data_IF_645615706272
#
_entry.id   IF_645615706272
#
_cell.length_a   1.000
_cell.length_b   1.000
_cell.length_c   1.000
_cell.angle_alpha   90.00
_cell.angle_beta   90.00
_cell.angle_gamma   90.00
#
_symmetry.space_group_name_H-M   'P 1'
#
loop_
_entity.id
_entity.type
_entity.pdbx_description
1 polymer ?
#
# COMPACT_ATOMS: atom_id res chain seq x y z
N UNK A 1 4.40 8.99 -13.73
CA UNK A 1 3.53 9.69 -12.17
C UNK A 1 4.14 8.49 -11.13
N UNK A 2 3.64 7.02 -11.42
CA UNK A 2 4.28 6.37 -10.18
C UNK A 2 5.60 6.07 -9.44
N UNK A 3 6.94 7.04 -10.24
CA UNK A 3 8.18 7.60 -9.36
C UNK A 3 7.71 8.55 -8.22
N UNK A 4 6.79 9.66 -8.57
CA UNK A 4 6.83 10.70 -8.64
C UNK A 4 5.63 10.77 -7.35
N UNK A 5 4.55 10.60 -7.25
CA UNK A 5 3.11 10.28 -6.68
C UNK A 5 3.96 9.50 -4.95
N UNK A 6 5.16 8.83 -4.66
CA UNK A 6 4.92 8.35 -3.23
C UNK A 6 6.11 8.87 -2.54
N UNK A 7 7.06 10.66 -2.86
CA UNK A 7 7.99 10.69 -2.54
C UNK A 7 7.59 11.22 -0.77
N UNK A 8 6.70 11.86 -0.81
CA UNK A 8 6.55 12.63 0.08
C UNK A 8 6.16 11.57 1.17
N UNK A 9 5.34 10.21 0.72
CA UNK A 9 4.64 9.33 1.68
C UNK A 9 5.49 8.59 2.45
N UNK A 10 6.65 8.40 1.30
CA UNK A 10 8.01 7.61 1.69
C UNK A 10 8.77 8.56 2.91
N UNK A 11 9.16 9.61 2.43
CA UNK A 11 9.92 10.18 3.84
C UNK A 11 8.78 10.17 4.96
N UNK A 12 7.58 11.28 5.02
CA UNK A 12 6.75 10.67 6.17
C UNK A 12 6.77 9.46 6.61
N UNK A 13 6.67 8.21 5.85
CA UNK A 13 6.56 6.84 7.04
C UNK A 13 7.94 6.73 7.20
N UNK A 14 9.31 6.80 6.41
CA UNK A 14 10.20 6.29 7.09
C UNK A 14 11.00 7.46 8.13
N UNK A 15 10.11 8.70 8.45
CA UNK A 15 10.63 9.52 9.35
C UNK A 15 9.85 9.27 10.83
N UNK A 16 8.49 8.49 10.84
CA UNK A 16 7.74 8.13 11.37
C UNK A 16 8.28 6.92 12.06
N UNK A 17 8.71 5.80 11.25
CA UNK A 17 9.64 4.30 11.37
C UNK A 17 10.57 4.99 11.98
N UNK A 18 11.79 5.11 11.82
CA UNK A 18 12.50 5.84 12.78
C UNK A 18 12.85 6.43 13.81
N UNK A 19 11.56 6.84 14.27
CA UNK A 19 11.47 7.41 15.58
C UNK A 19 10.93 6.74 16.52
N UNK A 20 9.93 5.63 15.99
CA UNK A 20 8.99 4.73 16.88
C UNK A 20 9.92 3.87 17.15
N UNK A 21 10.63 2.76 16.20
CA UNK A 21 11.07 1.69 16.34
C UNK A 21 12.87 2.01 16.79
N UNK A 22 13.10 2.83 16.43
CA UNK A 22 14.77 3.34 17.25
C UNK A 22 15.64 2.45 16.46
N UNK A 23 16.35 1.53 17.73
CA UNK A 23 17.57 0.25 17.51
C UNK A 23 16.60 -0.73 16.74
N UNK A 24 15.46 -1.04 16.76
CA UNK A 24 14.89 -2.42 16.24
C UNK A 24 13.98 -1.96 15.06
N UNK A 25 14.55 -1.14 13.96
CA UNK A 25 13.85 -0.79 12.62
C UNK A 25 14.15 -2.23 11.69
N UNK A 26 13.10 -1.85 10.39
CA UNK A 26 13.34 -2.55 9.49
C UNK A 26 14.52 -2.40 9.13
N UNK A 27 14.73 -3.66 7.94
CA UNK A 27 14.96 -3.57 6.75
C UNK A 27 14.63 -4.14 5.75
N UNK A 28 14.94 -3.23 4.66
CA UNK A 28 14.00 -3.69 3.06
C UNK A 28 14.71 -4.02 1.84
N UNK A 29 16.43 -4.67 2.38
CA UNK A 29 16.47 -5.28 1.37
C UNK A 29 17.89 -4.35 0.34
N UNK A 30 17.31 -2.52 0.69
CA UNK A 30 18.01 -1.83 -0.40
C UNK A 30 18.29 -0.77 0.12
N UNK A 31 19.12 0.11 -0.48
CA UNK A 31 19.17 1.26 0.06
C UNK A 31 19.99 1.87 1.65
N UNK A 32 20.67 0.59 1.87
CA UNK A 32 21.67 0.13 3.17
C UNK A 32 22.62 -0.32 3.47
N UNK A 33 23.27 -0.04 4.52
CA UNK A 33 25.04 -0.03 5.16
C UNK A 33 24.27 -1.55 6.12
N UNK A 34 25.31 -2.91 6.02
CA UNK A 34 25.04 -3.70 6.59
C UNK A 34 26.71 -4.21 7.26
N UNK A 35 27.01 -4.59 8.31
CA UNK A 35 27.98 -4.99 8.96
C UNK A 35 28.35 -6.33 8.48
N UNK A 36 29.09 -6.69 7.41
CA UNK A 36 29.08 -7.93 7.08
C UNK A 36 29.50 -9.01 7.99
N UNK A 37 30.42 -8.55 9.32
CA UNK A 37 30.51 -9.90 9.70
C UNK A 37 29.10 -10.48 11.07
N UNK A 38 28.49 -9.59 10.88
CA UNK A 38 27.43 -9.87 11.85
C UNK A 38 26.20 -10.35 10.85
N UNK A 39 26.10 -9.92 9.48
CA UNK A 39 25.38 -10.44 8.70
C UNK A 39 25.62 -11.61 8.16
N UNK A 40 27.08 -12.36 7.97
CA UNK A 40 27.74 -13.93 7.85
C UNK A 40 27.38 -14.84 9.07
N UNK A 41 27.57 -14.20 10.37
CA UNK A 41 27.37 -14.57 11.62
C UNK A 41 25.89 -15.54 11.92
N UNK A 42 24.61 -14.05 11.66
CA UNK A 42 23.49 -14.63 12.09
C UNK A 42 22.41 -14.37 11.24
N UNK A 43 22.80 -13.55 9.67
CA UNK A 43 21.72 -13.34 8.65
C UNK A 43 21.41 -14.90 8.03
N UNK A 44 21.89 -15.94 8.77
CA UNK A 44 21.02 -17.23 8.23
C UNK A 44 19.36 -16.86 8.50
N UNK A 45 18.83 -17.78 7.15
CA UNK A 45 17.13 -17.30 6.68
C UNK A 45 16.85 -18.79 7.29
N UNK A 46 15.89 -19.15 8.15
CA UNK A 46 15.18 -20.21 8.55
C UNK A 46 14.82 -20.88 7.25
N UNK A 47 14.44 -22.33 7.08
CA UNK A 47 13.61 -22.89 5.88
C UNK A 47 12.11 -23.22 6.87
N UNK A 48 11.33 -22.44 5.43
CA UNK A 48 9.73 -22.85 6.34
C UNK A 48 8.83 -24.01 6.08
N UNK A 49 8.41 -24.99 6.87
CA UNK A 49 7.70 -25.68 6.94
C UNK A 49 6.82 -26.26 5.53
N UNK A 50 6.81 -27.12 5.17
CA UNK A 50 5.73 -27.61 4.13
C UNK A 50 6.41 -26.75 2.54
N UNK A 51 5.38 -26.40 1.69
CA UNK A 51 5.34 -26.81 0.33
C UNK A 51 5.35 -25.50 -0.83
N UNK A 52 5.89 -24.80 -1.20
CA UNK A 52 5.38 -23.40 -1.98
C UNK A 52 3.84 -23.27 -2.13
N UNK A 53 3.68 -22.57 -1.93
CA UNK A 53 3.79 -20.77 -2.07
C UNK A 53 4.05 -20.86 0.04
N UNK A 54 3.32 -21.43 0.56
CA UNK A 54 3.94 -21.24 1.99
C UNK A 54 5.22 -21.44 2.66
N UNK A 55 5.68 -22.72 2.12
CA UNK A 55 6.74 -23.02 2.66
C UNK A 55 7.98 -23.36 1.85
N UNK A 56 9.29 -23.96 2.26
CA UNK A 56 10.67 -23.52 1.41
C UNK A 56 11.35 -21.98 1.86
N UNK A 57 11.72 -21.73 0.66
CA UNK A 57 12.64 -20.34 1.02
C UNK A 57 12.11 -19.49 1.50
N UNK A 58 12.15 -18.47 2.06
CA UNK A 58 11.78 -16.74 2.91
C UNK A 58 11.70 -16.04 1.87
N UNK A 59 10.76 -15.75 0.93
CA UNK A 59 10.82 -14.88 -0.41
C UNK A 59 10.94 -13.57 -0.14
N UNK A 60 10.53 -13.04 0.82
CA UNK A 60 10.66 -11.37 1.52
C UNK A 60 11.66 -11.34 2.84
N UNK A 61 13.03 -11.78 2.02
CA UNK A 61 14.37 -12.00 3.33
C UNK A 61 14.37 -11.15 4.24
N UNK A 62 14.38 -9.76 3.54
CA UNK A 62 14.86 -8.56 4.33
C UNK A 62 14.28 -8.43 5.91
N UNK A 63 13.35 -8.30 6.29
CA UNK A 63 12.31 -8.05 7.72
C UNK A 63 13.31 -9.34 8.36
N UNK A 64 13.70 -10.33 7.69
CA UNK A 64 13.91 -11.40 8.60
C UNK A 64 15.23 -11.27 9.06
N UNK A 65 15.95 -11.09 8.11
CA UNK A 65 17.18 -11.29 7.89
C UNK A 65 17.45 -9.67 9.41
N UNK A 66 16.79 -8.34 9.38
CA UNK A 66 16.49 -7.72 10.36
C UNK A 66 16.39 -8.37 11.80
N UNK A 67 15.04 -9.05 12.10
CA UNK A 67 14.79 -9.69 13.34
C UNK A 67 15.93 -10.48 13.75
N UNK A 68 16.56 -11.53 12.92
CA UNK A 68 18.13 -12.32 12.88
C UNK A 68 18.87 -11.33 13.55
N UNK A 69 18.95 -10.25 12.85
CA UNK A 69 20.54 -9.29 13.60
C UNK A 69 20.07 -8.71 15.22
N UNK A 70 18.71 -8.60 15.11
CA UNK A 70 17.95 -8.30 16.78
C UNK A 70 18.32 -9.01 17.92
N UNK A 71 17.68 -10.42 17.68
CA UNK A 71 17.98 -11.71 17.99
C UNK A 71 19.33 -11.62 18.38
N UNK A 72 20.37 -11.78 17.74
CA UNK A 72 22.03 -11.88 17.94
C UNK A 72 22.10 -10.30 18.93
N UNK A 73 21.79 -9.77 18.95
CA UNK A 73 22.12 -8.37 19.83
C UNK A 73 22.52 -6.89 19.15
N UNK A 74 22.01 -6.98 17.58
CA UNK A 74 22.78 -6.05 17.60
C UNK A 74 21.38 -5.09 16.53
N UNK A 75 22.17 -3.66 16.25
CA UNK A 75 20.40 -2.78 16.11
C UNK A 75 20.79 -2.68 14.58
N UNK A 76 19.63 -2.41 14.69
CA UNK A 76 18.84 -2.29 13.20
C UNK A 76 17.95 -0.91 12.82
N UNK A 77 18.63 0.20 12.23
CA UNK A 77 18.06 1.27 12.26
C UNK A 77 17.44 2.07 10.73
N UNK A 78 16.40 2.69 10.60
CA UNK A 78 15.72 3.15 9.63
C UNK A 78 16.09 4.37 9.75
N UNK A 79 17.31 4.98 8.75
CA UNK A 79 17.83 6.70 8.85
C UNK A 79 16.98 7.24 8.16
N UNK A 80 15.71 8.41 8.56
CA UNK A 80 14.91 9.22 8.06
C UNK A 80 15.73 10.45 7.02
N UNK A 81 17.20 10.75 6.80
CA UNK A 81 17.96 11.68 6.39
C UNK A 81 17.74 11.23 4.85
N UNK A 82 17.79 12.38 3.65
CA UNK A 82 17.70 11.67 2.21
C UNK A 82 19.35 12.52 1.90
N UNK A 83 20.13 10.99 1.67
CA UNK A 83 21.40 10.89 1.48
C UNK A 83 21.53 11.42 0.18
N UNK A 84 20.75 11.06 -0.68
CA UNK A 84 21.22 11.04 -2.21
C UNK A 84 21.38 9.70 -2.88
N UNK A 85 20.91 8.35 -1.79
CA UNK A 85 20.34 6.99 -2.45
C UNK A 85 18.99 7.03 -2.33
N UNK A 86 18.83 6.97 -3.63
CA UNK A 86 17.66 6.91 -4.17
C UNK A 86 17.44 5.32 -4.78
N UNK A 87 15.90 5.14 -4.83
CA UNK A 87 15.42 3.42 -5.87
C UNK A 87 13.82 4.65 -6.45
N UNK A 88 14.03 3.79 -8.10
CA UNK A 88 12.96 3.97 -8.47
C UNK A 88 12.05 3.30 -8.15
N UNK A 89 10.59 3.42 -8.11
CA UNK A 89 9.43 2.90 -8.15
C UNK A 89 9.07 1.85 -9.28
N UNK A 90 8.14 1.43 -9.03
CA UNK A 90 7.96 0.39 -10.57
C UNK A 90 7.39 1.76 -11.70
N UNK A 91 8.01 1.16 -12.89
CA UNK A 91 7.75 2.47 -13.98
C UNK A 91 5.94 2.48 -14.40
N UNK A 92 5.27 1.46 -14.13
CA UNK A 92 3.86 1.25 -14.67
C UNK A 92 2.99 1.01 -13.57
N UNK A 93 1.86 0.80 -13.30
CA UNK A 93 0.87 0.21 -12.49
C UNK A 93 0.79 -1.29 -12.63
N UNK A 94 0.95 -2.23 -13.48
CA UNK A 94 1.16 -3.27 -13.96
C UNK A 94 2.33 -4.38 -13.48
N UNK A 95 3.62 -3.33 -13.53
CA UNK A 95 4.78 -3.62 -12.77
C UNK A 95 4.79 -3.47 -10.82
N UNK A 96 3.92 -2.22 -10.92
CA UNK A 96 3.76 -2.10 -9.03
C UNK A 96 3.31 -2.88 -8.71
N UNK A 97 2.10 -3.18 -9.47
CA UNK A 97 0.84 -4.56 -9.10
C UNK A 97 1.81 -6.03 -8.45
N UNK A 98 2.54 -6.23 -9.75
CA UNK A 98 3.27 -7.28 -10.11
C UNK A 98 3.95 -7.80 -8.61
N UNK A 99 5.05 -6.62 -7.94
CA UNK A 99 5.79 -6.33 -7.18
C UNK A 99 5.26 -6.77 -5.90
N UNK A 100 3.77 -5.39 -5.22
CA UNK A 100 3.32 -5.70 -4.29
C UNK A 100 2.69 -7.33 -4.29
N UNK A 101 2.53 -8.14 -5.30
CA UNK A 101 1.84 -9.45 -4.96
C UNK A 101 2.88 -10.24 -4.71
N UNK A 102 4.42 -10.28 -5.44
CA UNK A 102 5.17 -11.12 -4.84
C UNK A 102 5.80 -10.65 -3.16
N UNK A 103 5.67 -9.60 -3.16
CA UNK A 103 5.80 -9.24 -1.62
C UNK A 103 4.86 -9.41 -0.44
N UNK A 104 3.28 -9.45 -0.99
CA UNK A 104 2.34 -10.05 -0.33
C UNK A 104 2.51 -11.30 0.06
N UNK A 105 2.94 -12.15 -0.58
CA UNK A 105 3.40 -13.78 -0.98
C UNK A 105 4.49 -14.38 0.24
N UNK A 106 5.58 -13.17 0.46
CA UNK A 106 6.75 -13.41 1.01
C UNK A 106 6.46 -13.16 2.31
N UNK A 107 5.28 -11.84 2.66
CA UNK A 107 5.10 -11.58 4.16
C UNK A 107 4.33 -12.08 4.44
N UNK A 108 3.08 -12.69 3.63
CA UNK A 108 2.14 -14.17 4.59
C UNK A 108 2.79 -15.52 4.78
N UNK A 109 4.58 -15.46 4.42
CA UNK A 109 4.87 -16.73 4.93
C UNK A 109 5.12 -16.55 6.46
N UNK A 110 5.33 -15.35 6.85
CA UNK A 110 6.22 -15.00 8.44
C UNK A 110 4.66 -15.08 9.24
N UNK A 111 3.73 -16.04 8.78
CA UNK A 111 3.04 -16.33 10.00
C UNK A 111 3.65 -17.94 10.41
N UNK A 112 4.54 -18.49 9.53
CA UNK A 112 5.01 -19.62 10.42
C UNK A 112 6.30 -18.65 11.64
N UNK A 113 6.63 -17.44 10.83
CA UNK A 113 7.79 -16.71 12.09
C UNK A 113 7.37 -15.88 13.10
N UNK A 114 6.26 -15.40 13.18
CA UNK A 114 5.41 -14.36 13.88
C UNK A 114 5.34 -14.89 15.55
N UNK A 115 5.31 -16.09 15.41
CA UNK A 115 5.31 -17.27 17.09
C UNK A 115 6.47 -17.32 17.51
N UNK A 116 7.59 -17.11 17.23
CA UNK A 116 8.60 -17.63 17.60
C UNK A 116 8.93 -16.58 18.71
N UNK A 117 9.33 -17.52 19.87
CA UNK A 117 9.22 -16.43 21.68
C UNK A 117 10.45 -16.45 21.27
N UNK A 118 11.95 -16.94 20.59
CA UNK A 118 13.33 -16.71 20.63
C UNK A 118 13.50 -15.16 19.93
N UNK A 119 12.50 -14.62 19.49
CA UNK A 119 12.67 -13.14 18.83
C UNK A 119 12.63 -12.03 19.27
N UNK A 120 12.86 -10.98 18.82
CA UNK A 120 12.61 -9.82 19.74
C UNK A 120 11.13 -9.34 19.59
N UNK A 121 10.67 -8.57 20.40
CA UNK A 121 9.41 -8.47 20.65
C UNK A 121 8.83 -7.65 19.06
N UNK A 122 9.88 -6.91 19.34
CA UNK A 122 9.63 -5.24 18.32
C UNK A 122 9.23 -6.13 16.48
N UNK A 123 10.64 -6.78 16.55
CA UNK A 123 10.55 -7.32 15.05
C UNK A 123 9.60 -8.41 15.16
N UNK A 124 9.32 -8.97 15.89
CA UNK A 124 7.27 -10.10 15.76
C UNK A 124 6.48 -9.21 15.79
N UNK A 125 6.71 -8.18 16.16
CA UNK A 125 5.42 -6.91 15.74
C UNK A 125 5.51 -6.24 14.43
N UNK A 126 6.83 -6.43 13.94
CA UNK A 126 7.27 -6.05 12.55
C UNK A 126 7.16 -6.87 11.44
N UNK A 127 7.14 -7.96 11.40
CA UNK A 127 6.58 -9.14 10.98
C UNK A 127 5.02 -9.28 11.18
N UNK A 128 4.40 -9.25 12.52
CA UNK A 128 2.66 -9.32 12.49
C UNK A 128 1.80 -8.05 11.64
N UNK A 129 2.72 -7.25 11.73
CA UNK A 129 2.27 -5.60 10.59
C UNK A 129 2.64 -5.93 9.17
N UNK A 130 3.10 -6.52 8.86
CA UNK A 130 3.63 -7.18 7.36
C UNK A 130 3.09 -7.55 6.79
N UNK A 131 2.51 -8.64 7.94
CA UNK A 131 1.47 -9.82 7.24
C UNK A 131 -0.49 -8.59 7.10
N UNK A 132 -0.71 -7.86 8.42
CA UNK A 132 -2.03 -7.48 8.43
C UNK A 132 -1.75 -6.44 7.36
N UNK A 133 -0.66 -5.72 6.66
CA UNK A 133 -0.81 -4.83 5.84
C UNK A 133 -1.25 -5.23 4.10
N UNK A 134 -1.16 -6.32 4.35
CA UNK A 134 -1.95 -7.22 2.60
C UNK A 134 -3.15 -7.72 3.43
N UNK A 135 -3.52 -8.36 4.44
CA UNK A 135 -5.05 -8.87 4.84
C UNK A 135 -5.73 -7.59 5.48
N UNK A 136 -5.26 -6.42 5.23
CA UNK A 136 -6.09 -5.33 5.90
C UNK A 136 -6.95 -5.09 4.49
N UNK A 137 -6.85 -5.07 3.18
CA UNK A 137 -7.33 -5.16 1.98
C UNK A 137 -8.55 -5.80 1.50
N UNK A 138 -8.30 -7.17 2.06
CA UNK A 138 -9.46 -8.58 2.10
C UNK A 138 -10.04 -8.02 3.01
N UNK A 139 -9.69 -7.55 4.24
CA UNK A 139 -10.76 -7.48 5.48
C UNK A 139 -11.44 -6.10 5.24
N UNK A 140 -11.01 -5.02 4.77
CA UNK A 140 -11.66 -4.52 4.04
C UNK A 140 -12.76 -4.01 3.23
N UNK A 141 -12.70 -5.10 2.43
CA UNK A 141 -13.38 -5.61 0.80
C UNK A 141 -14.94 -6.22 1.83
N UNK A 142 -14.19 -7.44 2.62
CA UNK A 142 -14.71 -7.87 3.52
C UNK A 142 -16.24 -6.80 4.42
N UNK A 143 -15.42 -6.08 4.69
CA UNK A 143 -16.55 -5.05 5.68
C UNK A 143 -17.58 -4.45 4.84
N UNK A 144 -16.74 -3.81 3.98
CA UNK A 144 -18.04 -2.85 2.67
C UNK A 144 -18.50 -4.38 2.08
N UNK A 145 -18.60 -5.44 2.18
CA UNK A 145 -19.74 -6.68 1.71
C UNK A 145 -20.58 -6.30 2.14
N UNK A 146 -20.23 -6.66 3.98
CA UNK A 146 -21.04 -6.97 4.82
C UNK A 146 -22.19 -5.36 4.90
N UNK A 147 -21.29 -4.45 4.92
CA UNK A 147 -22.21 -3.24 4.87
C UNK A 147 -22.90 -3.07 3.96
N UNK A 148 -22.59 -3.39 2.67
CA UNK A 148 -23.90 -3.76 1.59
C UNK A 148 -24.50 -4.89 2.04
N UNK A 149 -24.89 -6.05 1.94
CA UNK A 149 -25.48 -6.98 2.68
C UNK A 149 -26.38 -6.43 3.74
N UNK A 150 -26.05 -6.01 4.74
CA UNK A 150 -26.99 -5.42 5.91
C UNK A 150 -28.12 -4.46 5.44
N UNK A 151 -27.43 -3.37 4.13
CA UNK A 151 -28.36 -2.19 3.88
C UNK A 151 -29.14 -2.62 2.51
N UNK A 152 -28.51 -3.28 1.72
CA UNK A 152 -29.60 -4.50 0.33
C UNK A 152 -31.05 -4.76 1.19
N UNK A 153 -30.37 -5.71 1.98
CA UNK A 153 -31.19 -6.88 2.47
C UNK A 153 -32.56 -5.90 4.05
N UNK A 154 -31.77 -4.55 4.41
CA UNK A 154 -32.96 -4.08 5.22
C UNK A 154 -32.53 -4.54 6.52
N UNK A 155 -31.40 -5.15 6.70
CA UNK A 155 -31.02 -5.98 8.05
C UNK A 155 -30.75 -4.31 8.99
N UNK A 156 -30.74 -3.58 9.16
CA UNK A 156 -30.53 -1.84 9.77
C UNK A 156 -31.70 -1.48 10.07
N UNK A 157 -32.98 -2.17 9.68
CA UNK A 157 -34.03 -1.61 10.14
C UNK A 157 -34.40 -0.77 9.26
N UNK A 158 -34.24 -0.22 7.94
CA UNK A 158 -34.35 0.21 7.05
C UNK A 158 -33.86 1.48 7.40
N UNK A 159 -33.41 2.51 7.95
CA UNK A 159 -32.83 3.26 8.50
C UNK A 159 -31.75 3.93 7.32
N UNK A 160 -31.09 2.96 6.33
CA UNK A 160 -29.84 3.35 5.21
C UNK A 160 -31.09 3.08 3.92
N UNK A 161 -31.80 2.73 3.80
CA UNK A 161 -32.69 2.81 2.37
C UNK A 161 -33.91 4.14 3.03
N UNK A 162 -34.12 4.32 3.89
CA UNK A 162 -34.90 5.51 3.66
C UNK A 162 -34.45 6.85 3.82
N UNK A 163 -32.97 7.00 3.53
CA UNK A 163 -32.31 8.24 3.73
C UNK A 163 -31.27 8.11 2.16
N UNK A 164 -31.70 8.82 0.98
CA UNK A 164 -31.71 9.05 -0.64
C UNK A 164 -29.86 9.66 -0.32
N UNK A 165 -29.62 10.27 0.66
CA UNK A 165 -27.88 10.83 1.07
C UNK A 165 -27.29 10.25 1.49
N UNK A 166 -27.46 8.92 2.34
CA UNK A 166 -26.95 8.30 3.17
C UNK A 166 -26.44 9.04 4.51
N UNK A 167 -27.28 9.84 5.13
CA UNK A 167 -26.76 10.39 6.23
C UNK A 167 -25.64 9.73 6.89
N UNK A 168 -24.70 10.32 7.60
CA UNK A 168 -23.99 9.56 8.55
C UNK A 168 -24.66 8.95 9.67
N UNK A 169 -24.44 8.10 9.75
CA UNK A 169 -25.50 7.05 11.41
C UNK A 169 -24.61 7.79 11.99
N UNK A 170 -25.83 8.01 13.41
CA UNK A 170 -25.93 9.34 13.98
C UNK A 170 -24.88 8.54 15.41
N UNK A 171 -24.48 9.40 15.92
CA UNK A 171 -23.54 8.89 17.28
C UNK A 171 -22.36 8.10 17.10
N UNK A 172 -22.18 6.69 17.49
CA UNK A 172 -21.03 5.85 17.21
C UNK A 172 -20.48 5.76 16.05
N UNK A 173 -21.31 5.52 14.68
CA UNK A 173 -21.06 5.38 13.70
C UNK A 173 -19.90 7.01 13.15
N UNK A 174 -20.91 7.96 12.96
CA UNK A 174 -20.17 8.95 12.69
C UNK A 174 -18.69 9.61 13.24
N UNK A 175 -18.48 9.16 14.84
CA UNK A 175 -17.16 8.85 15.51
C UNK A 175 -16.18 7.87 14.65
N UNK A 176 -16.78 6.59 14.55
CA UNK A 176 -16.05 5.36 13.83
C UNK A 176 -15.51 6.67 12.42
N UNK A 177 -16.54 6.53 11.38
CA UNK A 177 -16.24 7.26 10.08
C UNK A 177 -14.73 8.97 10.73
N UNK A 178 -14.99 9.57 11.32
CA UNK A 178 -14.66 10.56 11.80
C UNK A 178 -12.93 9.76 11.89
N UNK A 179 -12.82 9.25 13.07
CA UNK A 179 -11.30 8.58 13.58
C UNK A 179 -11.29 7.50 12.46
N UNK A 180 -11.57 7.21 11.68
CA UNK A 180 -10.92 6.43 10.23
C UNK A 180 -10.40 7.21 9.43
N UNK A 181 -11.25 8.49 8.71
CA UNK A 181 -10.47 9.17 8.02
C UNK A 181 -8.92 10.03 8.66
N UNK A 182 -9.91 9.96 10.03
CA UNK A 182 -8.46 11.03 10.77
C UNK A 182 -7.29 10.21 10.27
N UNK A 183 -7.23 8.88 10.94
CA UNK A 183 -6.13 7.80 11.00
C UNK A 183 -5.65 7.80 9.58
N UNK A 184 -6.48 7.82 8.55
CA UNK A 184 -6.02 7.92 6.97
C UNK A 184 -4.98 8.58 6.43
N UNK A 185 -5.75 9.84 6.69
CA UNK A 185 -5.11 11.28 6.44
C UNK A 185 -4.05 11.89 6.95
N UNK A 186 -4.21 12.03 8.91
CA UNK A 186 -3.54 12.51 9.40
C UNK A 186 -2.22 12.51 9.86
N UNK A 187 -1.46 11.63 9.47
CA UNK A 187 -0.36 10.82 9.05
C UNK A 187 0.51 11.59 7.83
N UNK A 188 -0.59 11.51 6.77
CA UNK A 188 -0.09 12.45 5.46
C UNK A 188 0.17 14.03 5.52
N UNK A 189 -1.19 14.23 5.92
CA UNK A 189 -1.14 15.90 6.47
C UNK A 189 0.09 16.73 7.53
N UNK A 190 0.18 15.66 8.04
CA UNK A 190 1.56 15.99 9.49
C UNK A 190 3.02 16.24 8.77
N UNK A 191 2.95 14.86 7.55
CA UNK A 191 4.33 14.99 7.16
C UNK A 191 4.34 15.81 6.00
N UNK A 192 3.09 16.34 5.01
CA UNK A 192 3.37 17.61 4.75
C UNK A 192 3.70 18.94 5.46
N UNK A 193 2.80 18.72 6.48
CA UNK A 193 3.04 20.05 7.07
C UNK A 193 4.43 20.51 7.57
N UNK A 194 5.11 19.33 7.89
CA UNK A 194 6.37 19.07 8.68
C UNK A 194 7.45 19.26 7.90
N UNK A 195 7.30 18.90 5.99
CA UNK A 195 8.27 19.54 5.13
C UNK A 195 7.95 20.96 4.67
N UNK A 196 6.58 21.63 5.03
CA UNK A 196 6.18 22.84 5.21
C UNK A 196 6.91 23.47 5.83
N UNK A 197 7.55 23.25 7.00
CA UNK A 197 8.10 24.16 8.18
C UNK A 197 9.14 23.69 7.90
N UNK A 198 10.01 22.70 7.59
CA UNK A 198 11.17 22.39 7.35
C UNK A 198 11.73 23.24 6.01
N UNK A 199 12.40 24.21 6.16
CA UNK A 199 13.03 25.42 5.02
C UNK A 199 14.07 24.61 4.00
N UNK A 200 14.58 23.54 4.42
CA UNK A 200 15.34 22.60 3.82
C UNK A 200 14.23 21.95 2.91
N UNK A 201 14.12 21.29 3.62
CA UNK A 201 12.62 19.92 2.64
C UNK A 201 11.65 20.69 1.94
N UNK A 202 11.24 21.87 2.30
CA UNK A 202 10.73 22.75 1.50
C UNK A 202 11.08 23.03 0.18
N UNK A 203 12.43 23.51 0.16
CA UNK A 203 13.50 24.03 -1.04
C UNK A 203 13.46 23.05 -2.19
N UNK A 204 13.68 21.95 -1.31
CA UNK A 204 14.23 20.74 -1.88
C UNK A 204 12.63 19.88 -2.92
N UNK A 205 12.08 20.24 -2.64
CA UNK A 205 10.47 20.11 -3.11
C UNK A 205 10.60 21.50 -4.19
N UNK A 206 11.23 22.30 -4.47
CA UNK A 206 10.70 23.42 -5.22
C UNK A 206 9.78 24.45 -4.84
N UNK A 207 9.70 24.48 -3.11
CA UNK A 207 8.88 25.46 -2.85
C UNK A 207 7.97 25.38 -2.31
N UNK A 208 7.25 25.98 -1.10
CA UNK A 208 5.76 25.80 -0.41
C UNK A 208 4.66 24.92 -1.35
N UNK A 209 4.39 25.91 -2.14
CA UNK A 209 3.19 25.75 -3.71
C UNK A 209 3.45 24.16 -4.45
N UNK A 210 4.70 24.35 -5.18
CA UNK A 210 5.03 22.90 -5.46
C UNK A 210 4.88 21.15 -4.57
N UNK A 211 5.49 21.70 -3.09
CA UNK A 211 5.12 20.66 -2.22
C UNK A 211 3.63 20.49 -1.72
N UNK A 212 2.53 21.60 -1.49
CA UNK A 212 1.66 20.98 -1.95
C UNK A 212 0.51 20.33 -2.63
N UNK A 213 0.77 21.13 -4.01
CA UNK A 213 0.10 20.45 -4.95
C UNK A 213 0.95 18.89 -5.79
N UNK A 214 2.00 18.66 -4.84
CA UNK A 214 2.49 17.20 -5.36
C UNK A 214 1.69 16.57 -3.98
N UNK A 215 1.73 16.99 -3.11
CA UNK A 215 1.19 16.56 -1.69
C UNK A 215 -0.42 15.72 -2.26
N UNK A 216 -0.70 16.91 -3.02
CA UNK A 216 -2.07 16.55 -3.24
C UNK A 216 -2.58 15.57 -4.33
N UNK A 217 -1.76 15.59 -5.78
CA UNK A 217 -1.38 14.69 -6.59
C UNK A 217 -1.22 13.59 -5.92
N UNK A 218 -0.47 13.51 -5.42
CA UNK A 218 0.17 12.14 -4.20
C UNK A 218 -1.29 11.23 -3.59
N UNK A 219 -1.97 12.59 -2.83
CA UNK A 219 -3.25 11.91 -2.36
C UNK A 219 -4.07 11.58 -3.45
N UNK A 220 -4.47 12.19 -4.27
CA UNK A 220 -5.48 11.80 -5.71
C UNK A 220 -5.00 10.36 -6.41
N UNK A 221 -3.81 10.60 -6.59
CA UNK A 221 -2.89 8.86 -6.74
C UNK A 221 -3.57 7.79 -6.00
N UNK A 222 -3.04 8.23 -4.42
CA UNK A 222 -3.28 7.11 -3.64
C UNK A 222 -4.63 6.53 -3.30
N UNK A 223 -5.57 7.89 -3.88
CA UNK A 223 -7.10 7.38 -3.30
C UNK A 223 -7.59 6.49 -4.77
N UNK A 224 -7.09 6.82 -5.87
CA UNK A 224 -6.98 5.52 -6.83
C UNK A 224 -6.34 4.24 -6.76
N UNK A 225 -5.29 4.31 -6.25
CA UNK A 225 -4.48 3.15 -6.53
C UNK A 225 -4.77 2.29 -5.31
N UNK A 226 -5.15 3.01 -4.27
CA UNK A 226 -5.28 1.67 -3.31
C UNK A 226 -6.69 0.73 -3.17
N UNK A 227 -7.58 1.32 -3.88
CA UNK A 227 -8.81 0.04 -4.15
C UNK A 227 -8.38 -0.65 -5.08
N UNK A 228 -7.43 -0.35 -6.03
CA UNK A 228 -7.45 -1.55 -6.86
C UNK A 228 -6.76 -2.46 -6.64
N UNK A 229 -5.28 -2.01 -5.63
CA UNK A 229 -5.11 -2.97 -4.77
C UNK A 229 -5.49 -3.41 -3.81
N UNK A 230 -6.09 -3.35 -3.16
CA UNK A 230 -7.37 -4.32 -2.54
C UNK A 230 -7.51 -5.32 -2.76
N UNK A 231 -7.97 -5.16 -4.31
CA UNK A 231 -8.83 -5.97 -5.36
C UNK A 231 -8.31 -7.72 -5.80
N UNK A 232 -6.32 -6.32 -6.31
CA UNK A 232 -5.92 -7.35 -6.91
C UNK A 232 -4.76 -8.09 -5.75
N UNK A 233 -4.33 -7.80 -5.01
CA UNK A 233 -3.93 -8.46 -3.41
C UNK A 233 -5.06 -9.57 -2.44
N UNK A 234 -6.40 -9.15 -2.78
CA UNK A 234 -7.63 -10.04 -2.23
C UNK A 234 -7.66 -11.18 -2.92
N UNK A 235 -7.81 -10.79 -4.40
CA UNK A 235 -7.80 -12.05 -5.59
C UNK A 235 -6.50 -12.98 -5.80
N UNK A 236 -5.04 -12.54 -5.66
CA UNK A 236 -4.11 -13.06 -5.26
C UNK A 236 -4.17 -14.09 -4.04
N UNK A 237 -4.33 -13.38 -2.45
CA UNK A 237 -4.79 -14.42 -1.73
C UNK A 237 -5.46 -15.06 -1.85
N UNK A 238 -6.50 -15.66 -2.05
CA UNK A 238 -7.54 -16.32 -2.91
C UNK A 238 -6.73 -17.40 -3.50
N UNK A 239 -5.57 -17.17 -4.62
CA UNK A 239 -5.19 -17.84 -5.41
C UNK A 239 -4.11 -18.66 -4.81
N UNK A 240 -3.52 -18.11 -3.42
CA UNK A 240 -2.69 -18.47 -2.55
C UNK A 240 -2.85 -19.30 -1.96
N UNK A 241 -4.05 -19.54 -1.18
CA UNK A 241 -5.03 -20.37 -0.49
C UNK A 241 -4.87 -21.65 -1.37
N UNK A 242 -5.03 -21.60 -2.42
CA UNK A 242 -5.37 -22.53 -3.16
C UNK A 242 -4.14 -23.19 -4.09
N UNK A 243 -2.82 -23.16 -3.28
CA UNK A 243 -1.46 -23.01 -3.53
C UNK A 243 -1.52 -22.66 -4.92
N UNK A 244 -1.81 -21.50 -5.54
CA UNK A 244 -1.57 -21.03 -6.72
C UNK A 244 -0.36 -19.96 -6.07
N UNK A 245 1.13 -19.77 -6.22
CA UNK A 245 1.94 -18.45 -6.09
C UNK A 245 2.49 -18.12 -7.44
N UNK A 246 3.42 -16.94 -7.41
CA UNK A 246 4.05 -16.53 -8.13
C UNK A 246 5.39 -16.65 -8.28
N UNK A 247 5.67 -17.13 -9.20
CA UNK A 247 7.45 -16.94 -9.47
C UNK A 247 7.91 -15.98 -9.60
N UNK A 248 9.07 -16.33 -8.85
CA UNK A 248 10.09 -14.89 -8.93
C UNK A 248 10.84 -14.78 -10.29
N UNK A 249 10.29 -13.64 -11.01
CA UNK A 249 11.13 -12.65 -11.95
C UNK A 249 11.70 -11.48 -11.78
N UNK A 250 12.32 -11.16 -12.78
CA UNK A 250 13.09 -10.21 -12.20
C UNK A 250 12.36 -8.87 -12.86
N UNK A 251 11.95 -7.51 -12.15
CA UNK A 251 11.28 -6.39 -12.35
C UNK A 251 12.17 -5.66 -13.70
N UNK A 252 10.97 -5.59 -14.05
CA UNK A 252 11.53 -4.57 -15.67
C UNK A 252 11.28 -3.14 -15.17
N UNK A 253 12.66 -2.58 -14.99
CA UNK A 253 12.80 -1.12 -15.15
C UNK A 253 12.72 -0.17 -16.01
N UNK A 254 12.78 -0.80 -17.17
CA UNK A 254 12.49 0.36 -18.30
C UNK A 254 11.16 0.88 -18.34
N UNK A 255 11.23 2.44 -18.51
CA UNK A 255 10.29 3.43 -18.21
C UNK A 255 9.33 2.97 -20.02
N UNK A 256 8.65 2.48 -20.14
CA UNK A 256 7.99 1.53 -21.63
C UNK A 256 6.19 2.31 -20.75
N UNK A 257 6.08 2.42 -22.24
CA UNK A 257 4.28 2.57 -21.80
C UNK A 257 3.45 1.19 -21.79
N UNK A 258 2.52 1.62 -20.90
CA UNK A 258 1.18 0.81 -21.17
C UNK A 258 0.19 0.68 -22.60
N UNK A 259 -0.19 0.06 -23.47
CA UNK A 259 -1.02 -0.11 -24.13
C UNK A 259 -2.54 -0.34 -23.66
N UNK A 260 -3.24 0.32 -24.18
CA UNK A 260 -4.32 0.16 -23.73
C UNK A 260 -5.32 -1.40 -23.68
N UNK A 261 -4.57 -1.98 -24.93
CA UNK A 261 -5.26 -3.50 -24.99
C UNK A 261 -4.19 -4.41 -23.66
N UNK A 262 -3.37 -4.07 -23.01
CA UNK A 262 -2.09 -4.37 -22.28
C UNK A 262 -2.92 -4.33 -20.60
N UNK A 263 -3.34 -3.06 -20.55
CA UNK A 263 -4.07 -2.75 -19.49
C UNK A 263 -5.43 -3.45 -19.39
N UNK A 264 -6.13 -3.40 -20.67
CA UNK A 264 -7.35 -4.12 -20.61
C UNK A 264 -6.94 -5.58 -20.12
N UNK A 265 -6.38 -6.11 -20.97
CA UNK A 265 -5.91 -8.23 -20.12
C UNK A 265 -5.38 -8.32 -19.18
N UNK A 266 -4.94 -7.03 -18.63
CA UNK A 266 -4.62 -6.75 -17.43
C UNK A 266 -5.76 -7.08 -16.00
N UNK A 267 -6.50 -6.00 -16.26
CA UNK A 267 -7.29 -5.56 -15.24
C UNK A 267 -8.76 -5.44 -15.53
N UNK A 268 -9.29 -6.22 -16.51
CA UNK A 268 -10.76 -6.24 -16.72
C UNK A 268 -11.45 -6.55 -15.65
N UNK A 269 -10.94 -7.85 -14.94
CA UNK A 269 -11.29 -8.28 -13.41
C UNK A 269 -11.60 -7.50 -12.37
N UNK A 270 -10.63 -6.75 -12.41
CA UNK A 270 -10.45 -5.80 -11.52
C UNK A 270 -11.74 -4.56 -11.87
N UNK A 271 -11.87 -4.17 -12.76
CA UNK A 271 -12.64 -3.00 -13.93
C UNK A 271 -14.01 -4.06 -13.29
N UNK A 272 -14.60 -4.92 -13.92
CA UNK A 272 -15.98 -5.67 -13.48
C UNK A 272 -15.99 -5.81 -12.03
N UNK A 273 -14.97 -6.31 -11.57
CA UNK A 273 -15.60 -6.08 -10.24
C UNK A 273 -16.05 -4.79 -9.29
N UNK A 274 -15.16 -3.61 -9.83
CA UNK A 274 -15.56 -2.30 -9.39
C UNK A 274 -17.23 -1.76 -10.05
N UNK A 275 -17.32 -2.27 -11.40
CA UNK A 275 -18.61 -2.26 -12.07
C UNK A 275 -19.69 -3.15 -11.01
N UNK A 276 -19.73 -4.54 -10.93
CA UNK A 276 -20.57 -5.15 -10.10
C UNK A 276 -21.13 -4.45 -8.88
N UNK A 277 -20.20 -3.60 -7.97
CA UNK A 277 -19.98 -3.31 -6.76
C UNK A 277 -21.09 -2.34 -7.23
N UNK A 278 -21.01 -1.25 -8.06
CA UNK A 278 -21.02 0.17 -8.21
C UNK A 278 -23.00 -0.55 -8.64
N UNK A 279 -22.78 -1.47 -9.61
CA UNK A 279 -24.60 -2.19 -9.85
C UNK A 279 -25.29 -2.46 -8.84
N UNK A 280 -24.49 -2.64 -8.16
CA UNK A 280 -25.14 -3.54 -6.81
C UNK A 280 -25.57 -2.86 -6.00
N UNK A 281 -25.14 -1.60 -5.46
CA UNK A 281 -25.11 -0.45 -4.76
C UNK A 281 -26.63 0.39 -5.63
N UNK A 282 -26.14 0.43 -7.20
CA UNK A 282 -27.32 1.38 -7.40
C UNK A 282 -28.54 0.38 -7.41
N UNK A 283 -28.86 -0.83 -7.32
CA UNK A 283 -30.08 -1.77 -7.96
C UNK A 283 -30.45 -1.79 -5.75
N UNK A 284 -29.80 -1.95 -5.21
CA UNK A 284 -30.28 -2.78 -4.14
C UNK A 284 -29.76 -1.63 -2.68
N UNK A 285 -28.90 -0.57 -3.24
CA UNK A 285 -28.82 -0.01 -1.84
C UNK A 285 -28.37 1.69 -2.51
N UNK A 286 -29.09 2.17 -3.01
CA UNK A 286 -28.97 3.63 -3.99
C UNK A 286 -28.26 4.51 -2.93
N UNK A 287 -28.94 4.73 -1.62
CA UNK A 287 -28.14 5.93 -0.85
C UNK A 287 -27.21 5.49 -0.03
N UNK A 288 -26.55 4.55 -0.39
CA UNK A 288 -24.92 4.42 -0.21
C UNK A 288 -23.99 4.15 -1.81
N UNK A 289 -24.47 4.84 -2.54
CA UNK A 289 -23.47 5.12 -3.62
C UNK A 289 -22.58 6.09 -3.50
N UNK A 290 -23.20 7.38 -3.04
CA UNK A 290 -22.51 8.60 -2.31
C UNK A 290 -20.86 8.20 -2.04
N UNK A 291 -20.81 7.01 -0.94
CA UNK A 291 -20.01 6.47 -0.06
C UNK A 291 -19.24 5.36 -0.86
N UNK A 292 -19.84 4.71 -1.88
CA UNK A 292 -18.82 3.79 -2.69
C UNK A 292 -17.99 4.18 -3.71
N UNK A 293 -18.68 5.77 -4.17
CA UNK A 293 -17.92 6.53 -5.22
C UNK A 293 -16.11 6.18 -5.42
N UNK A 294 -15.86 6.79 -4.20
CA UNK A 294 -14.63 7.22 -3.55
C UNK A 294 -13.80 5.42 -3.89
N UNK A 295 -13.96 4.72 -3.44
CA UNK A 295 -14.15 3.28 -3.59
C UNK A 295 -13.78 2.82 -4.82
N UNK A 296 -15.19 2.92 -5.66
CA UNK A 296 -15.01 1.88 -6.94
C UNK A 296 -14.59 3.05 -8.22
N UNK A 297 -14.18 4.02 -7.75
CA UNK A 297 -13.61 4.68 -8.42
C UNK A 297 -12.08 4.16 -9.50
N UNK A 298 -11.68 3.73 -8.36
CA UNK A 298 -9.99 3.38 -8.56
C UNK A 298 -10.00 1.93 -9.43
N UNK A 299 -10.96 1.04 -9.40
CA UNK A 299 -11.45 -0.18 -10.00
C UNK A 299 -11.84 0.44 -11.30
N UNK A 300 -13.27 1.28 -11.46
CA UNK A 300 -13.79 1.30 -12.90
C UNK A 300 -12.72 2.16 -13.45
N UNK A 301 -11.72 2.71 -13.03
CA UNK A 301 -10.51 3.81 -13.98
C UNK A 301 -9.42 2.84 -13.87
N UNK A 302 -9.49 1.86 -13.58
CA UNK A 302 -8.13 1.07 -13.46
C UNK A 302 -7.31 1.26 -15.17
N UNK A 303 -7.98 0.88 -16.25
CA UNK A 303 -7.64 1.00 -17.40
C UNK A 303 -7.09 1.98 -18.06
N UNK A 304 -7.94 3.24 -17.46
CA UNK A 304 -7.69 4.46 -18.13
C UNK A 304 -6.32 4.94 -17.41
N UNK A 305 -6.44 4.69 -15.92
CA UNK A 305 -5.37 4.90 -15.16
C UNK A 305 -4.01 4.39 -15.12
N UNK A 306 -4.28 3.22 -15.94
CA UNK A 306 -3.06 2.48 -16.29
C UNK A 306 -2.29 2.94 -17.55
N UNK A 307 -3.32 3.31 -18.61
CA UNK A 307 -2.44 3.70 -19.49
C UNK A 307 -2.05 5.34 -19.89
N UNK A 308 -2.99 6.14 -18.62
CA UNK A 308 -2.70 7.52 -18.70
C UNK A 308 -1.38 7.76 -18.30
N UNK A 309 -0.87 7.05 -16.47
CA UNK A 309 -0.41 7.30 -15.60
C UNK A 309 1.38 7.30 -16.38
N UNK A 310 1.38 5.96 -17.58
CA UNK A 310 2.90 6.21 -18.48
C UNK A 310 3.26 7.15 -19.57
N UNK A 311 1.63 8.16 -19.70
CA UNK A 311 2.38 8.89 -20.71
C UNK A 311 3.18 9.88 -20.74
N UNK A 312 4.55 9.94 -21.45
CA UNK A 312 5.33 11.22 -21.13
C UNK A 312 4.86 12.57 -21.60
N UNK A 313 3.68 12.89 -21.95
CA UNK A 313 3.38 14.18 -22.32
C UNK A 313 2.65 14.59 -20.34
N UNK A 314 2.13 13.57 -19.91
CA UNK A 314 1.82 13.56 -18.88
C UNK A 314 2.74 13.98 -17.73
N UNK A 315 3.84 13.06 -17.66
CA UNK A 315 4.83 13.54 -17.20
C UNK A 315 5.84 14.70 -16.83
N UNK A 316 5.83 15.52 -18.33
CA UNK A 316 6.58 16.57 -18.59
C UNK A 316 5.31 17.80 -18.14
N UNK A 317 4.54 17.77 -17.84
CA UNK A 317 3.08 18.88 -17.65
C UNK A 317 3.50 18.73 -16.24
N UNK A 318 3.19 17.77 -15.58
CA UNK A 318 3.52 17.76 -14.33
C UNK A 318 4.89 18.06 -13.99
N UNK A 319 5.92 18.18 -14.44
CA UNK A 319 7.57 18.33 -13.76
C UNK A 319 7.41 20.16 -14.79
N UNK A 320 7.01 20.24 -15.86
CA UNK A 320 7.27 21.72 -16.69
C UNK A 320 6.03 22.67 -15.51
N UNK A 321 5.22 22.23 -14.57
CA UNK A 321 3.96 23.07 -13.93
C UNK A 321 4.74 22.75 -12.63
N UNK A 322 5.79 22.08 -12.30
CA UNK A 322 6.79 22.35 -11.02
C UNK A 322 5.95 21.25 -10.07
N UNK A 323 4.79 20.65 -10.45
CA UNK A 323 4.19 19.46 -9.60
C UNK A 323 4.80 18.47 -9.18
N UNK A 324 5.99 17.92 -10.10
CA UNK A 324 6.48 17.00 -9.62
C UNK A 324 7.58 17.55 -9.04
N UNK A 325 8.24 17.35 -7.78
CA UNK A 325 9.71 17.88 -7.27
C UNK A 325 10.51 16.61 -7.85
N UNK A 326 11.30 16.50 -8.82
CA UNK A 326 12.33 15.77 -8.88
C UNK A 326 13.57 15.89 -7.80
#
# INVERSE_FOLDING_TARGET
LFQFGMRHGMRSYTTGSAWWQGPAGPYWGHNAIINLRAFEARGRLPTLAGRAPWGGLVLSHDMVEAVSLQRAGYETRVLPDEFGSHELNPPCLPEFVRRSLRWCQGNLQYVQLVGRADWHPMGRLQLAMAILMYLSGAAWLVFMTLGFVQGAFGLDGGEIAANPWGAPPSGLGTALLVAMITMTFAPKLAGLADALLDGRARRSYGGGGALVTAGVVELLHGMLLAPIMAFAETFFIGRLLTGRGLAWRSQARDGRGVSWAEASRRFWGVMLAGAVVVVGFAQLAPGLLVWIVPVAAGPLLVIPFAWLTTRPWLGRALAGARFAAI
#
